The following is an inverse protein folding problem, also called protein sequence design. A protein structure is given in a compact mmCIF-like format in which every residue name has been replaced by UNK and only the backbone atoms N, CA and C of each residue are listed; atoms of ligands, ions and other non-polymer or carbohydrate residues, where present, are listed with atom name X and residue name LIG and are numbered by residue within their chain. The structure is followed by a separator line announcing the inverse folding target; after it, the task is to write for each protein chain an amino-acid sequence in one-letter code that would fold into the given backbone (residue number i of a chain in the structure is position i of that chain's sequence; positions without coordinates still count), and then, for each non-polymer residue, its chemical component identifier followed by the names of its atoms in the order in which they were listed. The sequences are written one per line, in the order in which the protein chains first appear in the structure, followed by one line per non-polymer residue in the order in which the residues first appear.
data_IF_366406232421
#
_entry.id   IF_366406232421
#
_cell.length_a   1.000
_cell.length_b   1.000
_cell.length_c   1.000
_cell.angle_alpha   90.00
_cell.angle_beta   90.00
_cell.angle_gamma   90.00
#
_symmetry.space_group_name_H-M   'P 1'
#
loop_
_entity.id
_entity.type
_entity.pdbx_description
1 polymer ?
#
# COMPACT_ATOMS: atom_id res chain seq x y z
N UNK A 1 27.38 64.49 7.81
CA UNK A 1 26.11 64.16 8.16
C UNK A 1 25.45 62.81 7.60
N UNK A 2 24.94 61.93 8.73
CA UNK A 2 24.17 61.60 8.36
C UNK A 2 23.90 60.01 7.02
N UNK A 3 24.31 58.80 7.68
CA UNK A 3 24.38 57.44 7.17
C UNK A 3 22.82 57.42 6.99
N UNK A 4 21.64 56.47 6.13
CA UNK A 4 20.53 55.70 6.29
C UNK A 4 20.75 54.42 5.73
N UNK A 5 20.64 53.44 7.06
CA UNK A 5 20.57 52.34 6.67
C UNK A 5 19.33 51.77 6.06
N UNK A 6 19.04 51.13 5.36
CA UNK A 6 17.62 50.51 4.53
C UNK A 6 17.80 49.48 5.78
N UNK A 7 16.58 49.54 6.57
CA UNK A 7 15.75 48.62 7.74
C UNK A 7 15.41 47.37 6.52
N UNK A 8 16.13 46.00 6.73
CA UNK A 8 15.33 44.66 6.22
C UNK A 8 14.39 44.20 6.81
N UNK A 9 13.31 44.69 6.65
CA UNK A 9 11.98 44.01 7.32
C UNK A 9 12.05 42.16 7.38
N UNK A 10 12.56 41.35 7.52
CA UNK A 10 12.42 40.25 7.63
C UNK A 10 11.07 40.02 7.85
N UNK A 11 10.21 39.56 7.00
CA UNK A 11 8.83 38.41 7.78
C UNK A 11 8.98 37.46 8.36
N UNK A 12 9.35 37.18 9.18
CA UNK A 12 9.46 35.89 9.72
C UNK A 12 7.72 35.42 9.57
N UNK A 13 7.23 34.04 8.64
CA UNK A 13 6.40 33.49 9.06
C UNK A 13 7.02 32.35 9.66
N UNK A 14 5.21 32.15 10.50
CA UNK A 14 5.28 30.86 11.44
C UNK A 14 6.41 29.79 10.50
N UNK A 15 6.43 29.06 10.58
CA UNK A 15 6.69 27.37 10.16
C UNK A 15 5.69 26.70 11.08
N UNK A 16 4.55 26.68 10.20
CA UNK A 16 3.70 25.76 10.52
C UNK A 16 4.67 24.16 10.09
N UNK A 17 5.22 23.69 11.04
CA UNK A 17 5.51 22.36 11.26
C UNK A 17 4.55 21.65 10.81
N UNK A 18 4.98 21.33 9.69
CA UNK A 18 3.14 20.10 9.23
C UNK A 18 4.31 18.96 10.29
N UNK A 19 3.33 18.13 10.67
CA UNK A 19 3.28 17.08 11.47
C UNK A 19 3.69 16.21 10.69
N UNK A 20 5.01 15.30 10.36
CA UNK A 20 5.43 14.50 9.41
C UNK A 20 4.83 13.41 9.93
N UNK A 21 3.76 13.02 10.30
CA UNK A 21 3.67 11.34 10.66
C UNK A 21 4.39 10.25 10.07
N UNK A 22 5.61 9.99 11.70
CA UNK A 22 6.27 9.14 11.01
C UNK A 22 5.79 7.75 10.58
N UNK A 23 5.29 7.85 9.41
CA UNK A 23 5.13 6.04 8.79
C UNK A 23 5.68 5.13 9.51
N UNK A 24 4.99 4.17 9.72
CA UNK A 24 6.17 3.23 10.15
C UNK A 24 6.51 2.11 9.16
N UNK A 25 8.04 1.98 9.44
CA UNK A 25 8.09 0.45 8.56
C UNK A 25 7.39 -0.54 8.51
N UNK A 26 7.62 -1.55 7.51
CA UNK A 26 7.33 -2.77 7.27
C UNK A 26 7.85 -3.37 8.65
N UNK A 27 7.01 -4.28 9.16
CA UNK A 27 7.32 -5.01 10.57
C UNK A 27 7.94 -6.05 9.97
N UNK A 28 8.99 -6.71 10.76
CA UNK A 28 10.09 -7.87 10.67
C UNK A 28 9.46 -9.32 9.73
N UNK A 29 8.03 -9.55 10.49
CA UNK A 29 7.55 -10.75 10.34
C UNK A 29 6.91 -10.78 8.90
N UNK A 30 6.26 -9.47 8.76
CA UNK A 30 5.55 -9.31 7.58
C UNK A 30 6.85 -8.99 6.29
N UNK A 31 8.19 -8.89 6.70
CA UNK A 31 9.15 -8.72 5.86
C UNK A 31 9.77 -9.74 5.39
N UNK A 32 9.65 -10.89 6.08
CA UNK A 32 10.05 -12.31 5.81
C UNK A 32 9.07 -12.73 4.85
N UNK A 33 7.58 -12.12 5.30
CA UNK A 33 6.55 -13.19 4.25
C UNK A 33 6.57 -12.28 2.89
N UNK A 34 7.07 -11.37 2.96
CA UNK A 34 6.91 -10.61 1.81
C UNK A 34 8.09 -10.90 0.74
N UNK A 35 8.94 -11.42 1.15
CA UNK A 35 10.41 -12.42 0.72
C UNK A 35 10.29 -13.35 0.17
N UNK A 36 9.20 -14.03 1.32
CA UNK A 36 8.71 -15.25 0.45
C UNK A 36 7.81 -15.40 -0.92
N UNK A 37 6.86 -14.68 -0.88
CA UNK A 37 6.00 -13.87 -1.88
C UNK A 37 7.19 -13.48 -3.15
N UNK A 38 8.59 -12.85 -3.08
CA UNK A 38 9.57 -12.78 -4.20
C UNK A 38 9.44 -11.55 -4.16
N UNK A 39 9.09 -10.47 -3.19
CA UNK A 39 9.81 -9.38 -3.20
C UNK A 39 10.96 -8.84 -2.57
N UNK A 40 11.32 -8.01 -3.86
CA UNK A 40 12.75 -7.81 -2.95
C UNK A 40 13.33 -6.51 -2.16
N UNK A 41 14.20 -6.98 -1.38
CA UNK A 41 14.62 -5.69 -0.33
C UNK A 41 14.16 -3.78 -0.29
N UNK A 42 14.42 -3.42 -1.57
CA UNK A 42 14.31 -2.36 -1.84
C UNK A 42 12.68 -1.82 -2.22
N UNK A 43 11.66 -3.24 -2.59
CA UNK A 43 10.39 -2.95 -2.82
C UNK A 43 9.96 -2.59 -1.33
N UNK A 44 10.11 -3.30 -0.77
CA UNK A 44 9.75 -3.83 0.98
C UNK A 44 10.35 -2.27 1.66
N UNK A 45 11.37 -2.15 1.55
CA UNK A 45 12.19 -0.79 2.38
C UNK A 45 11.54 0.08 1.14
N UNK A 46 10.67 0.91 0.26
CA UNK A 46 9.55 1.56 0.22
C UNK A 46 8.56 1.48 0.25
N UNK A 47 7.70 0.95 1.23
CA UNK A 47 6.33 0.61 1.80
C UNK A 47 6.76 0.62 3.09
N UNK A 48 5.44 0.79 3.90
CA UNK A 48 5.01 1.56 5.18
C UNK A 48 3.74 -0.07 5.66
N UNK A 49 4.30 0.10 6.98
CA UNK A 49 3.26 -0.97 7.43
C UNK A 49 1.15 -0.29 6.90
N UNK A 50 1.01 1.03 6.51
CA UNK A 50 -0.23 1.63 6.29
C UNK A 50 -0.28 1.08 5.00
N UNK A 51 1.08 0.93 4.21
CA UNK A 51 0.57 0.33 2.45
C UNK A 51 -0.43 -0.41 2.42
N UNK A 52 -1.57 -0.74 1.46
CA UNK A 52 -2.34 -1.61 1.28
C UNK A 52 -1.94 -2.40 -0.02
N UNK A 53 -2.68 -3.59 0.38
CA UNK A 53 -2.41 -4.67 -0.60
C UNK A 53 -3.40 -4.49 -1.69
N UNK A 54 -4.47 -4.17 -1.95
CA UNK A 54 -5.24 -3.97 -3.35
C UNK A 54 -5.17 -2.39 -3.46
N UNK A 55 -5.03 -1.37 -2.78
CA UNK A 55 -5.28 -0.03 -2.98
C UNK A 55 -3.73 0.85 -3.61
N UNK A 56 -2.26 0.10 -2.96
CA UNK A 56 -1.68 1.08 -3.10
C UNK A 56 -0.53 -0.12 -3.81
N UNK A 57 -0.75 -1.30 -3.56
CA UNK A 57 0.10 -2.49 -4.60
C UNK A 57 -0.61 -3.59 -5.84
N UNK A 58 -1.99 -2.77 -5.50
CA UNK A 58 -3.11 -3.11 -6.64
C UNK A 58 -3.14 -4.74 -7.07
N UNK A 59 -2.86 -5.49 -5.58
CA UNK A 59 -3.24 -7.31 -5.41
C UNK A 59 -4.51 -7.59 -5.36
N UNK A 60 -4.69 -8.50 -6.57
CA UNK A 60 -5.93 -8.82 -6.80
C UNK A 60 -5.77 -10.36 -7.73
N UNK A 61 -6.58 -10.85 -7.70
CA UNK A 61 -6.98 -12.31 -8.25
C UNK A 61 -6.04 -13.66 -7.64
N UNK A 62 -5.73 -13.62 -8.56
CA UNK A 62 -4.25 -15.27 -8.48
C UNK A 62 -3.80 -14.94 -7.53
N UNK A 63 -3.12 -13.30 -7.86
CA UNK A 63 -1.74 -12.65 -7.03
C UNK A 63 -2.17 -12.99 -5.66
N UNK A 64 -3.11 -12.59 -5.59
CA UNK A 64 -3.37 -12.32 -3.56
C UNK A 64 -3.76 -13.29 -2.96
N UNK A 65 -4.35 -14.78 -3.83
CA UNK A 65 -4.65 -15.96 -3.29
C UNK A 65 -3.05 -16.69 -2.95
N UNK A 66 -1.95 -16.82 -4.34
CA UNK A 66 -1.07 -17.51 -3.95
C UNK A 66 -0.22 -16.86 -2.89
N UNK A 67 -0.33 -15.44 -2.66
CA UNK A 67 0.33 -15.21 -1.36
C UNK A 67 -0.61 -15.13 0.12
N UNK A 68 -1.89 -15.29 0.44
CA UNK A 68 -1.96 -15.59 1.03
C UNK A 68 -2.29 -17.23 1.26
N UNK A 69 -1.58 -18.00 0.26
CA UNK A 69 -1.21 -19.10 0.72
C UNK A 69 -0.24 -19.70 1.22
N UNK A 70 0.63 -18.67 0.92
CA UNK A 70 2.13 -18.76 1.89
C UNK A 70 2.00 -18.19 3.45
N UNK A 71 0.75 -17.59 3.76
CA UNK A 71 0.37 -17.18 4.97
C UNK A 71 0.37 -18.44 5.85
N UNK A 72 -0.39 -19.33 4.81
CA UNK A 72 -1.22 -21.10 5.71
C UNK A 72 0.20 -21.51 5.59
N UNK A 73 0.48 -21.47 4.44
CA UNK A 73 1.61 -22.91 4.44
C UNK A 73 3.09 -22.89 5.21
N UNK A 74 3.44 -21.70 5.30
CA UNK A 74 5.08 -21.39 5.87
C UNK A 74 4.86 -20.37 6.84
N UNK A 75 3.64 -20.19 7.75
CA UNK A 75 3.87 -18.92 8.67
C UNK A 75 2.28 -19.48 9.49
N UNK A 76 1.78 -20.84 9.28
CA UNK A 76 0.94 -21.47 10.31
C UNK A 76 -0.71 -20.35 10.39
N UNK A 77 -0.95 -19.36 9.70
CA UNK A 77 -2.17 -18.69 9.62
C UNK A 77 -3.42 -19.27 9.30
N UNK A 78 -3.99 -19.25 10.33
CA UNK A 78 -5.55 -19.79 10.08
C UNK A 78 -6.37 -18.77 9.32
N UNK A 79 -6.51 -19.40 8.24
CA UNK A 79 -7.51 -18.14 6.97
C UNK A 79 -9.06 -18.21 7.52
N UNK A 80 -9.69 -19.57 8.21
CA UNK A 80 -10.95 -20.03 7.77
C UNK A 80 -12.08 -18.57 8.45
N UNK A 81 -11.31 -17.34 9.15
CA UNK A 81 -12.50 -16.38 9.00
C UNK A 81 -11.76 -15.31 8.00
N UNK A 82 -11.16 -15.62 7.14
CA UNK A 82 -10.70 -14.86 5.91
C UNK A 82 -11.92 -15.10 4.98
N UNK A 83 -12.86 -13.76 4.29
CA UNK A 83 -13.73 -13.54 3.21
C UNK A 83 -12.98 -12.51 2.62
N UNK A 84 -12.81 -13.50 1.03
CA UNK A 84 -12.16 -12.79 0.21
C UNK A 84 -12.66 -11.40 -0.49
N UNK A 85 -14.03 -11.93 -0.46
CA UNK A 85 -14.87 -10.94 -1.41
C UNK A 85 -15.15 -9.69 -1.05
N UNK A 86 -15.03 -9.79 0.82
CA UNK A 86 -15.04 -8.50 1.43
C UNK A 86 -13.82 -7.52 1.22
N UNK A 87 -12.30 -7.65 0.67
CA UNK A 87 -10.92 -7.28 0.68
C UNK A 87 -10.76 -6.91 -0.68
N UNK A 88 -11.04 -8.28 -1.70
CA UNK A 88 -10.56 -8.31 -2.69
C UNK A 88 -11.52 -8.59 -4.37
N UNK A 89 -11.71 -7.79 -5.15
CA UNK A 89 -12.44 -8.10 -6.01
C UNK A 89 -12.28 -9.31 -6.95
N UNK A 90 -13.16 -10.39 -7.33
CA UNK A 90 -13.22 -11.32 -7.94
C UNK A 90 -12.50 -11.32 -9.65
N UNK A 91 -11.76 -12.06 -9.63
CA UNK A 91 -10.81 -12.17 -10.27
C UNK A 91 -11.47 -11.75 -12.63
N UNK A 92 -12.69 -12.30 -12.43
CA UNK A 92 -13.32 -12.08 -13.38
C UNK A 92 -14.04 -10.78 -13.60
N UNK A 93 -14.16 -10.43 -12.57
CA UNK A 93 -14.79 -9.06 -11.78
C UNK A 93 -14.22 -7.38 -12.97
N UNK A 94 -14.77 -6.47 -13.79
CA UNK A 94 -14.15 -5.08 -14.06
C UNK A 94 -13.28 -4.76 -13.07
N UNK A 95 -13.29 -4.57 -12.04
CA UNK A 95 -12.78 -3.98 -10.96
C UNK A 95 -11.39 -4.74 -10.80
N UNK A 96 -11.44 -5.62 -10.77
CA UNK A 96 -9.71 -6.43 -11.05
C UNK A 96 -9.51 -6.07 -11.68
N UNK A 97 -9.92 -6.08 -13.75
CA UNK A 97 -9.19 -6.06 -14.89
C UNK A 97 -8.63 -4.40 -14.87
N UNK A 98 -9.81 -3.48 -14.44
CA UNK A 98 -8.99 -2.09 -14.01
C UNK A 98 -7.48 -1.50 -13.39
N UNK A 99 -7.66 -2.47 -11.80
CA UNK A 99 -6.82 -2.64 -11.27
C UNK A 99 -5.87 -3.31 -11.43
N UNK A 100 -5.54 -4.51 -12.00
CA UNK A 100 -4.37 -4.98 -12.56
C UNK A 100 -3.92 -4.26 -13.71
N UNK A 101 -5.09 -3.72 -14.60
CA UNK A 101 -4.42 -2.86 -16.20
C UNK A 101 -3.50 -1.71 -15.29
N UNK A 102 -3.47 -1.38 -14.32
CA UNK A 102 -3.03 0.03 -13.52
C UNK A 102 -1.69 -0.43 -13.29
N UNK A 103 -1.44 -1.68 -12.34
CA UNK A 103 -0.66 -1.84 -11.77
C UNK A 103 0.65 -2.41 -13.03
N UNK A 104 -0.22 -3.29 -14.10
CA UNK A 104 0.97 -3.38 -15.26
C UNK A 104 1.78 -2.10 -16.07
N UNK A 105 0.77 -0.97 -16.24
CA UNK A 105 1.16 0.29 -16.73
C UNK A 105 2.20 0.55 -15.99
N UNK A 106 1.82 0.82 -14.57
CA UNK A 106 2.26 1.57 -13.80
C UNK A 106 4.27 0.70 -13.80
N UNK A 107 4.43 -0.59 -13.61
CA UNK A 107 5.48 -1.16 -13.71
C UNK A 107 5.74 -1.07 -15.10
N UNK A 108 5.69 -0.89 -16.11
CA UNK A 108 6.00 -1.18 -17.63
C UNK A 108 6.36 0.37 -17.56
N UNK A 109 6.18 1.44 -16.83
CA UNK A 109 6.88 2.79 -17.21
C UNK A 109 5.71 3.57 -17.61
N UNK A 110 4.62 3.34 -18.21
CA UNK A 110 3.48 3.97 -18.56
C UNK A 110 2.65 4.66 -17.98
N UNK A 111 3.54 6.09 -17.10
CA UNK A 111 2.75 6.04 -16.04
C UNK A 111 1.82 7.45 -16.63
N UNK A 112 1.67 8.02 -17.48
CA UNK A 112 0.61 8.97 -18.49
C UNK A 112 -0.55 8.10 -18.36
N UNK A 113 -0.10 6.98 -19.00
CA UNK A 113 -1.66 6.18 -19.24
C UNK A 113 -2.44 5.46 -17.59
N UNK A 114 -1.44 4.56 -17.21
CA UNK A 114 -1.51 4.41 -15.64
C UNK A 114 -2.49 5.64 -14.97
N UNK A 115 -1.63 6.92 -14.72
CA UNK A 115 -2.29 8.22 -13.98
C UNK A 115 -3.97 8.41 -14.79
N UNK A 116 -3.97 8.21 -16.18
CA UNK A 116 -5.25 8.42 -16.82
C UNK A 116 -6.30 7.64 -16.37
N UNK A 117 -5.95 5.99 -16.22
CA UNK A 117 -6.81 4.26 -15.60
C UNK A 117 -6.71 5.24 -13.97
N UNK A 118 -6.26 5.22 -13.12
CA UNK A 118 -6.34 5.36 -12.07
C UNK A 118 -7.53 6.73 -11.80
N UNK A 119 -7.62 7.96 -12.13
CA UNK A 119 -8.34 8.64 -12.28
C UNK A 119 -10.17 8.66 -12.81
N UNK A 120 -9.82 7.62 -13.57
CA UNK A 120 -10.77 7.21 -14.06
C UNK A 120 -12.26 6.60 -13.51
N UNK A 121 -11.39 5.24 -12.57
CA UNK A 121 -12.31 4.12 -11.99
C UNK A 121 -11.08 3.59 -10.71
N UNK A 122 -9.62 3.21 -11.16
CA UNK A 122 -8.85 2.60 -9.97
C UNK A 122 -9.32 2.80 -8.70
N UNK A 123 -9.52 4.68 -8.35
CA UNK A 123 -10.02 4.64 -6.97
C UNK A 123 -11.73 3.82 -6.68
N UNK A 124 -12.45 4.48 -6.98
CA UNK A 124 -13.50 4.29 -7.51
C UNK A 124 -13.92 2.87 -7.16
N UNK A 125 -13.30 1.68 -7.54
CA UNK A 125 -13.07 0.03 -8.07
C UNK A 125 -12.63 -0.31 -6.46
N UNK A 126 -11.54 0.45 -6.11
CA UNK A 126 -10.68 0.03 -4.45
C UNK A 126 -11.42 0.67 -3.70
N UNK A 127 -12.23 1.44 -3.31
CA UNK A 127 -13.30 1.94 -2.66
C UNK A 127 -13.99 0.83 -2.06
N UNK A 128 -14.66 0.37 -3.10
CA UNK A 128 -15.33 -0.85 -2.81
C UNK A 128 -15.45 -2.38 -1.79
N UNK A 129 -14.11 -2.44 -1.61
CA UNK A 129 -13.24 -2.99 -0.86
C UNK A 129 -12.84 -2.82 0.26
N UNK A 130 -12.26 -3.41 1.43
CA UNK A 130 -11.79 -3.18 2.30
C UNK A 130 -10.40 -3.00 2.42
N UNK A 131 -9.82 -2.27 2.89
CA UNK A 131 -8.04 -1.81 3.25
C UNK A 131 -8.09 -3.15 3.92
N UNK A 132 -6.66 -4.25 3.16
CA UNK A 132 -5.61 -5.17 3.98
C UNK A 132 -4.41 -4.08 3.98
N UNK A 133 -3.45 -3.94 5.08
CA UNK A 133 -2.56 -3.55 5.25
C UNK A 133 -1.77 -4.31 5.26
N UNK A 134 -0.16 -3.79 5.37
CA UNK A 134 1.21 -4.57 5.94
C UNK A 134 0.83 -4.65 6.89
N UNK A 135 0.73 -3.68 8.25
CA UNK A 135 0.88 -3.99 9.50
C UNK A 135 -0.42 -4.99 10.07
N UNK A 136 -1.51 -4.83 9.11
CA UNK A 136 -2.78 -6.59 9.68
C UNK A 136 -2.16 -7.37 8.85
N UNK A 137 -1.00 -7.49 8.30
CA UNK A 137 -0.68 -8.93 7.70
C UNK A 137 0.72 -9.07 8.85
N UNK A 138 1.19 -8.34 9.10
CA UNK A 138 2.56 -8.53 10.60
C UNK A 138 1.52 -9.46 12.07
N UNK A 139 0.15 -8.58 12.28
CA UNK A 139 -0.28 -8.75 13.30
C UNK A 139 -1.11 -10.25 13.10
N UNK A 140 -1.61 -10.30 11.93
CA UNK A 140 -2.27 -11.82 11.34
C UNK A 140 -1.38 -13.20 11.31
N UNK A 141 0.14 -12.72 11.30
CA UNK A 141 1.31 -13.88 10.97
C UNK A 141 1.58 -13.81 12.64
N UNK A 142 2.00 -12.76 13.44
CA UNK A 142 2.10 -12.95 14.88
C UNK A 142 1.37 -13.74 15.77
N UNK A 143 -0.31 -13.36 15.33
CA UNK A 143 -1.59 -14.23 16.39
C UNK A 143 -1.73 -15.57 15.31
N UNK A 144 -1.17 -15.61 14.59
CA UNK A 144 -1.41 -17.28 13.59
C UNK A 144 -3.04 -17.31 13.08
N UNK A 145 -3.53 -16.36 13.37
CA UNK A 145 -5.48 -16.22 12.57
C UNK A 145 -5.27 -15.24 12.12
N UNK A 146 -6.06 -14.75 11.22
CA UNK A 146 -7.04 -13.97 10.33
C UNK A 146 -7.72 -12.74 11.30
N UNK A 147 -7.46 -12.00 12.01
CA UNK A 147 -8.03 -11.36 13.00
C UNK A 147 -8.49 -9.78 12.58
N UNK A 148 -8.75 -9.28 11.30
CA UNK A 148 -9.28 -8.50 10.32
C UNK A 148 -10.66 -8.86 10.26
#
# INVERSE_FOLDING_TARGET
MRRRPSQHMKLMMPSIATDMTTTKPVGELTSMYLKRCGYSPSEIESWSSETRLLHDLGLCGDDILDEFKILQDEFGVDLSGFDCAKYFPSELSKDAYLISTHRILSAVGLSKAANYIYKRGVERACSKYQAVSLGMIESTIRQRKWIV
#
